data_IF_596719964679
#
_entry.id   IF_596719964679
#
_cell.length_a   1.000
_cell.length_b   1.000
_cell.length_c   1.000
_cell.angle_alpha   90.00
_cell.angle_beta   90.00
_cell.angle_gamma   90.00
#
_symmetry.space_group_name_H-M   'P 1'
#
loop_
_entity.id
_entity.type
_entity.pdbx_description
1 polymer ?
#
# COMPACT_ATOMS: atom_id res chain seq x y z
N UNK A 1 28.30 -6.57 -20.45
CA UNK A 1 27.36 -6.14 -21.50
C UNK A 1 26.04 -6.11 -20.35
N UNK A 2 25.45 -5.87 -19.76
CA UNK A 2 23.75 -5.28 -19.83
C UNK A 2 23.31 -4.27 -18.76
N UNK A 3 23.33 -3.47 -18.71
CA UNK A 3 22.98 -2.53 -17.86
C UNK A 3 21.45 -2.55 -18.40
N UNK A 4 21.10 -3.33 -17.01
CA UNK A 4 19.36 -3.38 -17.26
C UNK A 4 18.60 -1.58 -16.24
N UNK A 5 18.47 -0.94 -17.43
CA UNK A 5 18.27 0.49 -17.21
C UNK A 5 16.98 0.66 -17.66
N UNK A 6 15.67 -0.46 -17.21
CA UNK A 6 14.37 -0.47 -17.15
C UNK A 6 13.52 -0.19 -16.22
N UNK A 7 14.58 -1.03 -15.07
CA UNK A 7 13.97 -0.58 -13.45
C UNK A 7 13.25 0.75 -12.85
N UNK A 8 14.84 1.12 -13.46
CA UNK A 8 14.36 2.47 -12.69
C UNK A 8 13.44 3.86 -13.75
N UNK A 9 12.98 3.46 -14.86
CA UNK A 9 12.30 4.27 -15.31
C UNK A 9 10.90 3.87 -14.99
N UNK A 10 10.77 2.26 -15.06
CA UNK A 10 9.20 2.24 -14.40
C UNK A 10 9.06 2.28 -12.78
N UNK A 11 10.51 2.37 -11.73
CA UNK A 11 10.00 3.18 -10.21
C UNK A 11 9.94 4.49 -10.82
N UNK A 12 10.45 5.54 -11.64
CA UNK A 12 10.02 6.76 -11.65
C UNK A 12 8.57 7.23 -11.74
N UNK A 13 8.14 6.56 -12.98
CA UNK A 13 6.70 6.64 -13.48
C UNK A 13 5.50 6.39 -12.13
N UNK A 14 6.02 5.18 -11.44
CA UNK A 14 4.94 4.52 -10.96
C UNK A 14 5.00 6.05 -9.35
N UNK A 15 6.46 5.93 -9.59
CA UNK A 15 6.40 7.59 -8.10
C UNK A 15 5.20 8.88 -8.85
N UNK A 16 5.49 8.92 -9.74
CA UNK A 16 4.94 9.96 -10.45
C UNK A 16 3.50 9.98 -10.60
N UNK A 17 2.92 8.55 -11.06
CA UNK A 17 1.90 8.27 -10.98
C UNK A 17 0.60 8.57 -9.83
N UNK A 18 1.66 7.70 -8.65
CA UNK A 18 1.33 7.79 -7.46
C UNK A 18 0.75 9.28 -7.12
N UNK A 19 2.13 10.20 -7.21
CA UNK A 19 1.70 11.58 -6.79
C UNK A 19 -0.08 11.79 -7.30
N UNK A 20 0.50 12.00 -8.40
CA UNK A 20 -1.08 12.03 -9.57
C UNK A 20 -2.38 11.85 -8.70
N UNK A 21 -2.61 10.63 -8.57
CA UNK A 21 -3.47 9.71 -7.76
C UNK A 21 -3.72 10.29 -6.13
N UNK A 22 -2.82 10.88 -5.84
CA UNK A 22 -2.80 11.11 -4.35
C UNK A 22 -3.11 13.24 -4.35
N UNK A 23 -3.00 13.61 -5.17
CA UNK A 23 -3.19 14.85 -5.66
C UNK A 23 -4.89 15.54 -6.20
N UNK A 24 -5.49 14.38 -6.32
CA UNK A 24 -6.54 14.47 -7.23
C UNK A 24 -8.07 14.34 -6.84
N UNK A 25 -7.70 13.92 -5.79
CA UNK A 25 -8.79 12.83 -4.94
C UNK A 25 -9.16 13.39 -3.44
N UNK A 26 -10.71 13.33 -2.97
CA UNK A 26 -10.71 13.47 -1.47
C UNK A 26 -11.16 12.39 -1.12
N UNK A 27 -11.22 11.20 -1.30
CA UNK A 27 -11.99 9.94 -1.01
C UNK A 27 -10.41 9.02 -0.91
N UNK A 28 -9.91 8.91 0.98
CA UNK A 28 -8.72 8.67 1.30
C UNK A 28 -8.65 6.81 1.40
N UNK A 29 -9.29 6.01 1.52
CA UNK A 29 -9.68 4.94 1.29
C UNK A 29 -9.51 4.37 -0.28
N UNK A 30 -10.34 4.96 -1.30
CA UNK A 30 -10.01 4.72 -2.75
C UNK A 30 -8.96 5.17 -3.05
N UNK A 31 -8.48 6.39 -2.57
CA UNK A 31 -7.10 7.01 -3.13
C UNK A 31 -5.90 5.38 -3.33
N UNK A 32 -5.87 5.37 -1.35
CA UNK A 32 -4.99 4.39 -0.94
C UNK A 32 -4.98 2.88 -2.11
N UNK A 33 -6.44 2.65 -2.02
CA UNK A 33 -6.58 1.32 -2.91
C UNK A 33 -6.27 1.51 -4.51
N UNK A 34 -6.34 2.46 -5.25
CA UNK A 34 -5.60 3.01 -6.65
C UNK A 34 -4.42 2.79 -6.53
N UNK A 35 -3.91 3.33 -5.41
CA UNK A 35 -1.89 3.58 -5.35
C UNK A 35 -1.69 2.03 -5.04
N UNK A 36 -2.22 1.36 -4.29
CA UNK A 36 -1.90 0.00 -4.19
C UNK A 36 -2.19 -1.17 -5.13
N UNK A 37 -3.31 -0.72 -5.98
CA UNK A 37 -3.20 -1.65 -7.03
C UNK A 37 -2.16 -1.24 -8.41
N UNK A 38 -1.46 -0.04 -8.29
CA UNK A 38 -0.65 0.58 -9.08
C UNK A 38 0.89 -0.12 -9.04
N UNK A 39 0.88 -0.30 -7.84
CA UNK A 39 2.18 -0.69 -6.77
C UNK A 39 2.26 -2.62 -7.50
N UNK A 40 1.17 -3.01 -7.62
CA UNK A 40 0.94 -4.34 -7.97
C UNK A 40 1.03 -4.42 -9.15
N UNK A 41 0.82 -3.77 -10.29
CA UNK A 41 0.74 -4.05 -11.88
C UNK A 41 2.47 -3.29 -12.08
N UNK A 42 2.83 -2.40 -11.60
CA UNK A 42 3.63 -1.96 -11.78
C UNK A 42 5.63 -2.58 -11.47
N UNK A 43 5.38 -2.99 -9.97
CA UNK A 43 6.33 -3.51 -9.23
C UNK A 43 6.09 -4.77 -8.87
N UNK A 44 5.06 -5.28 -9.31
CA UNK A 44 4.74 -6.96 -9.18
C UNK A 44 4.52 -7.42 -7.42
N UNK A 45 3.74 -5.85 -6.98
CA UNK A 45 3.81 -6.16 -5.61
C UNK A 45 2.68 -7.35 -5.39
N UNK A 46 2.71 -8.50 -5.01
CA UNK A 46 1.38 -9.26 -4.44
C UNK A 46 0.85 -9.06 -3.27
N UNK A 47 1.14 -8.86 -2.75
CA UNK A 47 0.57 -8.67 -1.41
C UNK A 47 0.79 -7.14 -0.64
N UNK A 48 -0.04 -6.61 -0.65
CA UNK A 48 0.55 -4.74 -0.22
C UNK A 48 -0.86 -4.29 1.01
N UNK A 49 -0.94 -3.44 1.77
CA UNK A 49 -1.71 -2.93 2.65
C UNK A 49 -1.05 -1.68 3.49
N UNK A 50 -1.74 -0.68 3.96
CA UNK A 50 -1.64 0.26 4.57
C UNK A 50 -2.36 0.17 5.77
N UNK A 51 -1.63 0.26 6.83
CA UNK A 51 -2.86 0.99 8.42
C UNK A 51 -2.54 1.97 8.71
N UNK A 52 -3.41 2.26 9.43
CA UNK A 52 -3.33 3.50 10.61
C UNK A 52 -3.13 3.40 11.54
N UNK A 53 -2.86 4.01 12.54
CA UNK A 53 -3.03 4.03 14.13
C UNK A 53 -4.36 4.68 13.89
N UNK A 54 -5.71 3.16 14.99
CA UNK A 54 -6.50 3.81 15.45
C UNK A 54 -6.13 4.43 17.05
N UNK A 55 -6.81 5.64 17.38
CA UNK A 55 -6.38 5.92 18.47
C UNK A 55 -7.09 5.61 19.90
N UNK A 56 -8.34 5.20 19.23
CA UNK A 56 -9.21 4.61 20.54
C UNK A 56 -8.83 3.08 21.59
N UNK A 57 -7.49 2.50 20.74
CA UNK A 57 -7.61 1.70 20.99
C UNK A 57 -6.10 1.16 20.84
N UNK A 58 -5.53 1.73 20.44
CA UNK A 58 -3.76 1.97 20.38
C UNK A 58 -3.23 0.60 19.50
N UNK A 59 -4.20 0.37 18.36
CA UNK A 59 -3.95 -0.70 17.23
C UNK A 59 -3.73 -0.49 16.05
N UNK A 60 -3.27 -0.66 15.10
CA UNK A 60 -3.39 -0.73 13.92
C UNK A 60 -4.23 -1.45 13.22
N UNK A 61 -4.60 -0.47 12.29
CA UNK A 61 -6.06 -0.95 11.75
C UNK A 61 -5.81 -0.91 9.85
N UNK A 62 -6.01 -1.87 9.39
CA UNK A 62 -6.09 -1.95 7.88
C UNK A 62 -7.06 -1.06 7.09
N UNK A 63 -6.32 0.01 6.40
CA UNK A 63 -7.23 1.03 5.71
C UNK A 63 -7.26 0.54 4.33
N UNK A 64 -6.32 -0.02 3.50
CA UNK A 64 -6.50 -0.42 2.32
C UNK A 64 -5.33 -1.48 2.11
N UNK A 65 -6.00 -2.57 1.24
CA UNK A 65 -4.94 -3.97 0.92
C UNK A 65 -5.67 -4.22 -0.59
N UNK A 66 -4.30 -5.12 -0.59
CA UNK A 66 -4.51 -5.65 -2.40
C UNK A 66 -3.78 -6.53 -2.61
N UNK A 67 -4.38 -8.05 -2.84
CA UNK A 67 -3.51 -9.23 -3.12
C UNK A 67 -3.94 -9.97 -1.72
N UNK A 68 -4.95 -9.36 -1.03
CA UNK A 68 -5.26 -10.57 0.26
C UNK A 68 -6.19 -10.61 0.48
N UNK A 69 -6.89 -12.11 0.77
CA UNK A 69 -7.98 -12.62 0.65
C UNK A 69 -9.16 -11.73 1.76
N UNK A 70 -10.41 -11.97 1.56
CA UNK A 70 -11.48 -11.12 2.44
C UNK A 70 -11.15 -11.21 4.15
N UNK A 71 -10.84 -12.50 4.04
CA UNK A 71 -10.83 -12.92 5.39
C UNK A 71 -9.34 -12.23 6.28
N UNK A 72 -8.60 -12.26 5.65
CA UNK A 72 -6.79 -11.42 5.95
C UNK A 72 -7.00 -10.31 6.26
N UNK A 73 -8.06 -9.05 5.29
CA UNK A 73 -8.44 -8.10 5.31
C UNK A 73 -8.93 -7.92 6.84
N UNK A 74 -9.52 -8.14 6.91
CA UNK A 74 -10.89 -8.47 8.15
C UNK A 74 -10.03 -8.71 9.19
N UNK A 75 -8.63 -9.90 9.23
CA UNK A 75 -8.11 -9.98 10.54
C UNK A 75 -6.82 -9.12 10.66
N UNK A 76 -6.44 -8.35 9.59
CA UNK A 76 -5.85 -6.90 9.27
C UNK A 76 -6.22 -5.60 10.87
N UNK A 77 -5.64 -6.58 11.86
CA UNK A 77 -5.38 -5.84 13.24
C UNK A 77 -4.53 -5.90 13.22
N UNK A 78 -3.58 -5.28 14.68
CA UNK A 78 -2.12 -5.72 14.91
C UNK A 78 -2.22 -4.64 16.23
N UNK A 79 -1.94 -4.82 17.08
CA UNK A 79 -1.14 -4.32 18.34
C UNK A 79 -0.07 -3.54 18.10
N UNK A 80 0.50 -2.45 18.53
CA UNK A 80 1.95 -1.63 18.89
C UNK A 80 2.48 -2.79 19.39
N UNK A 81 3.72 -2.70 19.00
CA UNK A 81 4.93 -3.65 19.37
C UNK A 81 4.48 -4.87 18.74
N UNK A 82 3.15 -5.36 18.05
CA UNK A 82 3.21 -6.89 17.54
C UNK A 82 4.03 -6.75 16.30
N UNK A 83 4.66 -7.97 15.56
CA UNK A 83 5.88 -8.15 14.51
C UNK A 83 6.32 -7.23 13.95
N UNK A 84 6.17 -7.19 12.61
CA UNK A 84 7.07 -6.65 11.56
C UNK A 84 6.29 -5.34 11.59
N UNK A 85 4.70 -5.29 11.36
CA UNK A 85 4.20 -4.19 10.88
C UNK A 85 3.42 -3.29 12.44
N UNK A 86 3.84 -3.88 13.82
CA UNK A 86 2.97 -3.40 14.50
C UNK A 86 4.63 -2.63 15.25
N UNK A 87 5.95 -2.51 15.09
CA UNK A 87 6.98 -2.46 15.36
C UNK A 87 7.37 -0.90 15.44
#
# INVERSE_FOLDING_TARGET
>A
MRQDNHGGMVELITIYEISKILSSSFDLHKTLHNVLNLLSSHLQMKRSMVSLVEEADDALQVVAAAGLSPEEIRRGRFLIGEGVTGR
#
